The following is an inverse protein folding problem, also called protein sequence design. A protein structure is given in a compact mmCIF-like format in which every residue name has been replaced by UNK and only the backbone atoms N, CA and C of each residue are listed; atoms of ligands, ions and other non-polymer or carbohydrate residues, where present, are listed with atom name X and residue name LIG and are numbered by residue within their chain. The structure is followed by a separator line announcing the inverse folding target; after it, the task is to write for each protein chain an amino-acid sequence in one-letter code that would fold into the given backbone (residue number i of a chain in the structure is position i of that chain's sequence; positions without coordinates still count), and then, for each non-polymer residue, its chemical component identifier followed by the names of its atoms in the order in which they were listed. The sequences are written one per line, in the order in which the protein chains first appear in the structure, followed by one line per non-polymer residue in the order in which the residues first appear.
data_IF_672060090011
#
_entry.id   IF_672060090011
#
_cell.length_a   1.000
_cell.length_b   1.000
_cell.length_c   1.000
_cell.angle_alpha   90.00
_cell.angle_beta   90.00
_cell.angle_gamma   90.00
#
_symmetry.space_group_name_H-M   'P 1'
#
loop_
_entity.id
_entity.type
_entity.pdbx_description
1 polymer ?
#
# COMPACT_ATOMS: atom_id res chain seq x y z
N UNK A 1 30.84 -5.54 7.51
CA UNK A 1 30.26 -5.17 6.32
C UNK A 1 29.16 -4.03 6.46
N UNK A 2 28.94 -2.73 6.39
CA UNK A 2 27.99 -1.72 6.42
C UNK A 2 26.64 -1.83 5.43
N UNK A 3 25.58 -2.92 6.11
CA UNK A 3 24.14 -3.12 5.05
C UNK A 3 23.63 -2.02 5.19
N UNK A 4 24.42 -0.99 4.17
CA UNK A 4 23.50 0.05 3.60
C UNK A 4 21.75 -0.12 3.69
N UNK A 5 21.29 0.05 4.75
CA UNK A 5 19.60 0.11 4.58
C UNK A 5 19.32 0.86 3.29
N UNK A 6 18.46 0.47 2.37
CA UNK A 6 17.45 1.35 1.17
C UNK A 6 17.08 2.18 2.11
N UNK A 7 17.07 3.15 2.13
CA UNK A 7 16.61 4.24 2.70
C UNK A 7 15.44 5.37 1.99
N UNK A 8 14.16 5.49 1.40
CA UNK A 8 13.00 6.21 0.48
C UNK A 8 14.24 6.93 -0.16
N UNK A 9 14.66 7.73 0.10
CA UNK A 9 15.96 8.80 -0.34
C UNK A 9 16.72 8.30 -1.07
N UNK A 10 17.24 7.26 -0.97
CA UNK A 10 18.14 6.48 -1.94
C UNK A 10 17.56 5.99 -3.17
N UNK A 11 16.54 5.21 -2.40
CA UNK A 11 15.69 4.72 -3.41
C UNK A 11 15.07 5.81 -4.98
N UNK A 12 14.57 6.80 -4.32
CA UNK A 12 14.28 8.11 -5.27
C UNK A 12 15.76 8.53 -6.05
N UNK A 13 16.10 8.59 -5.33
CA UNK A 13 17.80 9.08 -6.21
C UNK A 13 18.42 8.10 -7.40
N UNK A 14 18.38 6.84 -7.02
CA UNK A 14 18.68 5.91 -7.51
C UNK A 14 17.82 5.58 -9.22
N UNK A 15 16.36 5.90 -8.90
CA UNK A 15 14.78 5.90 -9.74
C UNK A 15 15.57 7.60 -10.79
N UNK A 16 15.77 8.32 -10.02
CA UNK A 16 15.99 9.82 -10.75
C UNK A 16 17.43 9.70 -11.64
N UNK A 17 18.46 9.62 -10.92
CA UNK A 17 19.56 9.08 -12.06
C UNK A 17 19.46 7.86 -12.75
N UNK A 18 18.90 6.79 -13.16
CA UNK A 18 18.91 5.97 -13.66
C UNK A 18 17.69 6.18 -14.60
N UNK A 19 16.80 7.12 -14.80
CA UNK A 19 16.23 8.38 -15.85
C UNK A 19 16.88 9.10 -16.45
N UNK A 20 17.94 9.30 -15.76
CA UNK A 20 19.15 10.53 -16.19
C UNK A 20 18.44 12.28 -16.19
N UNK A 21 17.16 11.47 -14.99
CA UNK A 21 16.55 13.06 -14.72
C UNK A 21 16.95 13.86 -13.71
N UNK A 22 16.84 15.58 -13.89
CA UNK A 22 17.27 16.40 -12.96
C UNK A 22 16.07 16.78 -12.38
N UNK A 23 16.41 16.55 -10.68
CA UNK A 23 15.22 17.06 -9.64
C UNK A 23 13.92 17.64 -10.20
N UNK A 24 14.12 19.25 -11.37
CA UNK A 24 13.06 19.76 -11.98
C UNK A 24 12.56 18.97 -12.91
N UNK A 25 12.90 17.77 -13.82
CA UNK A 25 12.01 17.00 -14.65
C UNK A 25 11.28 16.13 -13.29
N UNK A 26 11.86 15.60 -12.52
CA UNK A 26 11.25 14.49 -12.12
C UNK A 26 10.39 14.87 -10.90
N UNK A 27 10.28 16.24 -10.48
CA UNK A 27 9.08 17.25 -10.06
C UNK A 27 8.14 17.11 -10.62
N UNK A 28 8.20 17.72 -12.56
CA UNK A 28 6.92 17.51 -13.25
C UNK A 28 6.49 16.21 -13.70
N UNK A 29 7.40 15.28 -13.55
CA UNK A 29 6.95 13.98 -14.18
C UNK A 29 5.83 13.28 -12.96
N UNK A 30 6.38 13.41 -11.59
CA UNK A 30 5.99 12.61 -10.61
C UNK A 30 4.98 13.36 -9.66
N UNK A 31 4.89 14.99 -10.10
CA UNK A 31 4.11 15.63 -9.42
C UNK A 31 4.58 16.28 -7.91
N UNK A 32 5.42 15.76 -7.78
CA UNK A 32 5.67 16.04 -5.61
C UNK A 32 6.84 17.23 -6.47
N UNK A 33 6.63 17.99 -5.54
CA UNK A 33 7.61 19.67 -5.55
C UNK A 33 8.99 19.69 -5.42
N UNK A 34 9.62 20.00 -5.90
CA UNK A 34 11.22 20.05 -6.58
C UNK A 34 11.59 20.27 -4.80
N UNK A 35 11.26 21.14 -4.26
CA UNK A 35 12.04 21.15 -2.57
C UNK A 35 11.65 19.70 -1.68
N UNK A 36 10.60 19.68 -2.40
CA UNK A 36 10.38 18.16 -1.30
C UNK A 36 11.09 17.25 -1.39
N UNK A 37 11.15 17.21 -3.09
CA UNK A 37 11.99 15.48 -3.70
C UNK A 37 13.89 15.47 -2.44
N UNK A 38 14.16 17.09 -3.34
CA UNK A 38 15.03 17.72 -2.80
C UNK A 38 15.72 17.04 -1.21
N UNK A 39 14.49 17.10 -0.34
CA UNK A 39 14.32 17.10 0.86
C UNK A 39 14.62 15.27 1.12
N UNK A 40 14.00 14.66 0.35
CA UNK A 40 13.56 13.28 0.32
C UNK A 40 14.94 12.64 0.48
N UNK A 41 15.51 13.03 -1.39
CA UNK A 41 16.68 12.43 -1.64
C UNK A 41 18.40 12.47 -0.81
N UNK A 42 17.67 13.45 0.12
CA UNK A 42 18.99 13.77 1.62
C UNK A 42 18.38 13.14 2.77
N UNK A 43 17.15 12.47 2.77
CA UNK A 43 16.62 11.98 3.90
C UNK A 43 16.10 12.86 5.13
N UNK A 44 15.64 13.99 4.45
CA UNK A 44 15.36 15.09 5.82
C UNK A 44 13.68 15.11 5.18
N UNK A 45 13.31 14.19 4.86
CA UNK A 45 11.75 14.12 4.60
C UNK A 45 11.43 12.88 3.93
N UNK A 46 10.32 12.27 4.43
CA UNK A 46 9.98 11.37 4.20
C UNK A 46 8.28 11.41 2.86
N UNK A 47 8.06 10.59 2.87
CA UNK A 47 7.01 10.55 1.59
C UNK A 47 5.45 9.69 2.62
N UNK A 48 4.52 9.81 2.74
CA UNK A 48 3.49 9.13 2.85
C UNK A 48 3.23 8.24 1.96
N UNK A 49 2.23 6.79 2.28
CA UNK A 49 1.81 6.06 1.09
C UNK A 49 1.00 6.94 -0.13
N UNK A 50 0.47 7.80 0.03
CA UNK A 50 -0.52 8.19 -0.70
C UNK A 50 0.14 8.74 -2.05
N UNK A 51 1.63 9.75 -1.24
CA UNK A 51 2.45 10.09 -2.87
C UNK A 51 3.48 9.19 -3.08
N UNK A 52 3.28 8.05 -2.59
CA UNK A 52 4.64 7.15 -3.60
C UNK A 52 3.59 6.52 -4.24
N UNK A 53 2.03 6.40 -4.08
CA UNK A 53 1.39 5.46 -4.94
C UNK A 53 0.91 6.93 -5.97
N UNK A 54 0.74 7.76 -5.80
CA UNK A 54 1.00 9.08 -6.63
C UNK A 54 2.00 9.26 -7.77
N UNK A 55 3.61 8.86 -7.00
CA UNK A 55 4.63 8.92 -8.12
C UNK A 55 4.29 7.56 -8.85
N UNK A 56 4.01 6.19 -8.46
CA UNK A 56 3.69 5.13 -8.96
C UNK A 56 2.82 5.17 -10.38
N UNK A 57 1.58 5.60 -9.94
CA UNK A 57 0.55 6.12 -11.05
C UNK A 57 1.56 7.17 -12.23
N UNK A 58 2.19 8.11 -11.73
CA UNK A 58 2.35 9.12 -12.47
C UNK A 58 3.11 8.85 -13.79
N UNK A 59 4.58 8.19 -12.98
CA UNK A 59 5.54 7.46 -13.67
C UNK A 59 5.14 6.14 -14.52
N UNK A 60 3.60 5.54 -14.51
CA UNK A 60 3.33 4.39 -15.25
C UNK A 60 4.13 3.01 -14.36
N UNK A 61 4.40 3.13 -13.24
CA UNK A 61 5.43 2.01 -13.00
C UNK A 61 4.71 1.56 -11.41
N UNK A 62 4.58 0.04 -11.46
CA UNK A 62 4.13 -0.31 -10.15
C UNK A 62 5.27 -0.15 -8.76
N UNK A 63 3.98 0.33 -7.67
CA UNK A 63 4.80 0.71 -6.31
C UNK A 63 6.07 -0.15 -6.14
N UNK A 64 5.90 -1.61 -6.35
CA UNK A 64 7.09 -2.56 -6.29
C UNK A 64 8.58 -2.25 -6.92
N UNK A 65 8.24 -1.69 -8.06
CA UNK A 65 9.27 -0.88 -9.07
C UNK A 65 9.92 0.12 -8.29
N UNK A 66 9.16 0.69 -7.74
CA UNK A 66 9.85 2.38 -6.80
C UNK A 66 10.79 1.92 -6.11
N UNK A 67 10.70 0.82 -5.70
CA UNK A 67 11.38 0.04 -4.41
C UNK A 67 12.08 -1.09 -4.62
N UNK A 68 12.61 -1.68 -5.98
CA UNK A 68 13.05 -2.10 -6.69
C UNK A 68 14.96 -1.74 -7.29
N UNK A 69 15.82 -1.99 -6.11
CA UNK A 69 17.15 -1.89 -6.63
C UNK A 69 17.45 -2.02 -8.31
N UNK A 70 18.85 -1.79 -8.95
CA UNK A 70 19.15 -1.69 -10.21
C UNK A 70 19.41 -3.57 -10.22
N UNK A 71 18.96 -4.55 -10.11
CA UNK A 71 18.97 -6.11 -9.87
C UNK A 71 18.09 -6.57 -11.05
N UNK A 72 18.95 -7.38 -12.27
CA UNK A 72 18.66 -7.76 -13.47
C UNK A 72 17.14 -8.72 -13.17
N UNK A 73 16.61 -8.54 -14.39
CA UNK A 73 15.65 -9.29 -14.85
C UNK A 73 15.59 -11.02 -14.64
N UNK A 74 15.21 -11.39 -13.28
CA UNK A 74 15.60 -12.70 -13.17
C UNK A 74 14.37 -12.99 -14.32
N UNK A 75 14.57 -13.79 -15.08
CA UNK A 75 14.16 -14.34 -16.22
C UNK A 75 13.31 -15.47 -15.86
N UNK A 76 12.54 -16.18 -14.91
CA UNK A 76 11.93 -17.07 -14.41
C UNK A 76 10.18 -17.11 -14.76
N UNK A 77 9.46 -18.41 -15.08
CA UNK A 77 8.74 -18.49 -14.97
C UNK A 77 7.97 -18.37 -13.76
N UNK A 78 8.68 -18.68 -12.51
CA UNK A 78 8.01 -18.36 -11.22
C UNK A 78 8.70 -17.61 -10.26
N UNK A 79 8.27 -16.62 -9.75
CA UNK A 79 9.05 -15.56 -8.69
C UNK A 79 9.34 -16.11 -6.72
N UNK A 80 10.35 -16.19 -6.75
CA UNK A 80 10.37 -16.46 -5.21
C UNK A 80 11.00 -14.79 -4.37
N UNK A 81 10.34 -14.62 -3.10
CA UNK A 81 11.58 -13.86 -2.93
C UNK A 81 11.56 -14.44 -0.75
N UNK A 82 12.14 -14.20 -0.01
CA UNK A 82 12.13 -14.18 1.20
C UNK A 82 13.24 -13.01 1.39
N UNK A 83 12.00 -12.55 2.32
CA UNK A 83 12.58 -11.40 3.22
C UNK A 83 12.31 -11.14 4.66
N UNK A 84 12.89 -9.96 5.26
CA UNK A 84 13.31 -10.26 6.65
C UNK A 84 12.87 -8.64 7.22
N UNK A 85 12.42 -7.70 8.53
CA UNK A 85 12.36 -6.64 8.35
C UNK A 85 13.84 -6.08 7.97
N UNK A 86 15.14 -6.51 8.39
CA UNK A 86 16.61 -5.91 8.05
C UNK A 86 16.60 -5.53 6.30
N UNK A 87 16.36 -6.54 5.80
CA UNK A 87 15.39 -6.53 4.52
C UNK A 87 14.82 -5.69 3.32
N UNK A 88 14.09 -5.21 4.53
CA UNK A 88 12.95 -4.43 4.03
C UNK A 88 12.98 -2.84 3.97
N UNK A 89 12.17 -2.38 2.64
CA UNK A 89 12.49 -0.53 2.54
C UNK A 89 11.89 -0.51 3.52
N UNK A 90 12.49 0.70 4.71
CA UNK A 90 12.02 1.30 5.98
C UNK A 90 11.27 2.95 5.04
N UNK A 91 10.27 3.01 5.60
CA UNK A 91 9.88 4.49 5.13
C UNK A 91 9.11 4.93 6.40
N UNK A 92 9.29 5.98 7.24
CA UNK A 92 8.50 6.79 8.19
C UNK A 92 7.74 7.77 7.54
N UNK A 93 6.40 7.81 7.51
CA UNK A 93 5.82 9.13 7.19
C UNK A 93 5.44 10.00 8.21
N UNK A 94 5.95 9.86 9.50
CA UNK A 94 5.45 10.04 10.51
C UNK A 94 4.23 10.13 11.14
N UNK A 95 3.36 9.34 10.68
CA UNK A 95 1.86 8.82 10.98
C UNK A 95 1.94 7.18 11.33
N UNK A 96 3.01 6.75 10.16
CA UNK A 96 3.57 5.07 10.53
C UNK A 96 4.92 4.97 10.12
N UNK A 97 5.16 3.86 10.57
CA UNK A 97 6.46 3.46 10.25
C UNK A 97 6.44 1.91 9.13
N UNK A 98 6.48 1.88 8.06
CA UNK A 98 6.65 1.41 7.03
C UNK A 98 7.37 0.25 6.77
N UNK A 99 7.37 -1.17 6.93
CA UNK A 99 8.94 -1.85 6.21
C UNK A 99 8.00 -2.83 5.18
N UNK A 100 8.24 -2.06 3.81
CA UNK A 100 7.94 -2.89 2.56
C UNK A 100 8.77 -4.21 2.06
N UNK A 101 7.95 -5.35 2.41
CA UNK A 101 8.49 -6.56 2.37
C UNK A 101 8.92 -7.15 0.60
N UNK A 102 10.57 -7.84 1.00
CA UNK A 102 10.27 -8.07 -0.67
C UNK A 102 10.78 -7.53 -1.84
N UNK A 103 11.60 -6.05 -1.68
CA UNK A 103 11.66 -4.81 -2.53
C UNK A 103 12.27 -5.06 -3.52
N UNK A 104 13.20 -5.92 -3.77
CA UNK A 104 13.69 -6.71 -4.78
C UNK A 104 12.86 -7.38 -6.02
N UNK A 105 11.30 -7.85 -5.33
CA UNK A 105 10.27 -8.35 -6.62
C UNK A 105 10.02 -7.09 -7.24
N UNK A 106 10.03 -7.07 -8.86
CA UNK A 106 9.16 -6.05 -9.44
C UNK A 106 7.79 -6.76 -10.23
N UNK A 107 6.63 -6.00 -10.31
CA UNK A 107 5.75 -5.90 -10.71
C UNK A 107 4.91 -6.93 -9.90
N UNK A 108 4.61 -6.32 -8.54
CA UNK A 108 4.31 -7.82 -7.51
C UNK A 108 2.67 -7.06 -7.56
N UNK A 109 1.87 -7.77 -7.76
CA UNK A 109 0.03 -7.33 -7.67
C UNK A 109 -0.46 -7.66 -6.41
N UNK A 110 0.25 -7.42 -5.36
CA UNK A 110 -0.12 -7.29 -4.35
C UNK A 110 1.29 -6.66 -3.29
N UNK A 111 1.45 -5.83 -2.50
CA UNK A 111 2.00 -5.38 -1.80
C UNK A 111 2.58 -5.41 -0.36
N UNK A 112 3.32 -6.88 0.16
CA UNK A 112 2.98 -7.59 1.65
C UNK A 112 4.03 -5.85 2.30
N UNK A 113 3.75 -5.46 3.67
CA UNK A 113 4.35 -4.61 4.26
C UNK A 113 4.21 -5.08 5.55
N UNK A 114 4.93 -4.65 6.70
CA UNK A 114 4.40 -4.29 7.98
C UNK A 114 4.67 -2.76 8.50
N UNK A 115 3.02 -2.71 8.93
CA UNK A 115 3.09 -1.03 9.67
C UNK A 115 3.11 -1.25 11.01
N UNK A 116 3.45 0.10 11.62
CA UNK A 116 3.62 0.28 12.93
C UNK A 116 3.22 1.58 12.81
N UNK A 117 2.06 1.85 13.09
CA UNK A 117 0.86 3.20 14.02
C UNK A 117 1.88 4.15 14.90
N UNK A 118 2.14 5.36 14.98
CA UNK A 118 2.51 6.32 15.20
C UNK A 118 1.50 6.86 16.01
N UNK A 119 0.41 7.00 15.69
CA UNK A 119 -0.17 8.34 16.23
C UNK A 119 -1.73 7.66 16.67
N UNK A 120 -2.13 8.37 17.88
CA UNK A 120 -3.31 7.82 18.33
C UNK A 120 -4.71 8.57 18.49
N UNK A 121 -4.68 9.28 17.83
CA UNK A 121 -6.13 9.98 17.51
C UNK A 121 -6.52 10.58 16.70
N UNK A 122 -7.75 10.71 16.02
CA UNK A 122 -8.51 11.23 15.08
C UNK A 122 -7.63 12.09 14.72
N UNK A 123 -7.87 13.10 15.48
CA UNK A 123 -7.32 14.84 15.17
C UNK A 123 -5.80 14.64 14.82
N UNK A 124 -4.77 14.17 15.46
CA UNK A 124 -3.81 14.29 15.41
C UNK A 124 -3.27 13.44 13.95
N UNK A 125 -4.11 12.52 13.41
CA UNK A 125 -3.73 12.30 12.28
C UNK A 125 -4.81 13.09 11.06
N UNK A 126 -5.45 13.69 11.65
CA UNK A 126 -6.30 14.66 10.17
C UNK A 126 -7.24 14.13 9.06
N UNK A 127 -6.69 14.01 7.64
CA UNK A 127 -7.46 13.89 6.99
C UNK A 127 -6.94 12.04 7.09
N UNK A 128 -8.27 11.18 6.67
CA UNK A 128 -8.16 9.85 6.61
C UNK A 128 -7.80 9.95 5.15
N UNK A 129 -6.78 8.59 4.50
CA UNK A 129 -5.95 8.49 3.89
C UNK A 129 -6.62 7.36 2.24
N UNK A 130 -6.53 7.50 1.32
CA UNK A 130 -7.40 7.04 0.28
C UNK A 130 -6.66 6.43 -1.53
N UNK A 131 -7.05 5.70 -1.50
CA UNK A 131 -6.20 5.10 -3.07
C UNK A 131 -6.62 4.35 -3.18
N UNK A 132 -6.67 3.77 -4.99
CA UNK A 132 -6.99 2.71 -5.48
C UNK A 132 -6.69 1.63 -4.77
N UNK A 133 -7.43 0.35 -4.89
CA UNK A 133 -7.16 -0.86 -4.42
C UNK A 133 -8.07 -1.27 -3.26
N UNK A 134 -7.35 -2.47 -2.75
CA UNK A 134 -7.89 -2.84 -1.32
C UNK A 134 -6.88 -3.49 -0.92
N UNK A 135 -7.34 -3.21 1.11
CA UNK A 135 -6.27 -3.27 1.98
C UNK A 135 -6.33 -4.83 2.51
N UNK A 136 -5.40 -5.53 3.71
CA UNK A 136 -5.81 -6.69 4.15
C UNK A 136 -4.88 -5.93 5.17
N UNK A 137 -5.60 -5.82 6.57
CA UNK A 137 -4.48 -5.84 7.90
C UNK A 137 -4.80 -7.08 8.29
N UNK A 138 -3.79 -7.59 9.33
CA UNK A 138 -3.94 -8.47 10.58
C UNK A 138 -2.45 -7.93 11.77
N UNK A 139 -3.23 -7.98 12.78
CA UNK A 139 -2.29 -7.50 13.77
C UNK A 139 -1.55 -8.56 14.52
N UNK A 140 0.06 -8.42 14.21
CA UNK A 140 1.10 -9.20 15.15
C UNK A 140 1.20 -9.04 16.95
N UNK A 141 0.88 -7.88 16.97
CA UNK A 141 1.51 -7.00 18.35
C UNK A 141 1.07 -5.86 18.56
N UNK A 142 0.45 -6.21 20.13
CA UNK A 142 -0.47 -4.38 20.25
C UNK A 142 -1.72 -4.42 19.80
N UNK A 143 -2.33 -3.22 19.63
CA UNK A 143 -3.91 -2.75 19.26
C UNK A 143 -3.50 -1.74 18.17
N UNK A 144 -4.45 -2.44 17.02
CA UNK A 144 -4.95 -1.02 15.99
C UNK A 144 -5.80 -0.70 15.81
N UNK A 145 -6.38 0.50 16.39
CA UNK A 145 -7.82 1.05 16.07
C UNK A 145 -7.85 1.67 14.64
N UNK A 146 -8.81 1.31 13.62
CA UNK A 146 -9.48 2.01 12.41
C UNK A 146 -10.35 2.36 12.43
N UNK A 147 -10.33 3.72 11.65
CA UNK A 147 -11.12 4.64 11.53
C UNK A 147 -11.54 4.36 9.94
N UNK A 148 -12.52 4.21 9.35
CA UNK A 148 -13.20 4.50 8.28
C UNK A 148 -14.58 5.25 7.88
N UNK A 149 -14.31 5.97 7.01
CA UNK A 149 -15.58 6.56 6.35
C UNK A 149 -17.09 6.20 7.29
N UNK A 150 -17.28 5.14 6.45
CA UNK A 150 -18.53 4.68 6.77
C UNK A 150 -19.06 3.78 8.07
N UNK A 151 -17.86 3.00 8.36
CA UNK A 151 -17.97 2.67 9.45
C UNK A 151 -17.84 3.02 11.06
N UNK A 152 -18.26 2.48 11.96
CA UNK A 152 -17.47 3.19 13.56
C UNK A 152 -16.48 2.80 14.04
N UNK A 153 -15.64 3.37 14.36
CA UNK A 153 -14.16 2.78 14.69
C UNK A 153 -14.80 1.42 15.55
N UNK A 154 -13.00 0.99 14.85
CA UNK A 154 -13.07 -0.56 15.83
C UNK A 154 -11.86 -0.42 16.12
N UNK A 155 -11.15 -1.32 17.46
CA UNK A 155 -10.08 -2.08 17.68
C UNK A 155 -10.17 -3.12 17.05
N UNK A 156 -8.85 -3.77 17.00
CA UNK A 156 -8.35 -5.25 16.03
C UNK A 156 -7.38 -5.18 17.25
N UNK A 157 -7.27 -6.39 17.84
CA UNK A 157 -6.53 -7.18 18.90
C UNK A 157 -5.49 -7.60 18.28
N UNK A 158 -4.80 -8.99 18.71
CA UNK A 158 -3.71 -9.24 18.05
C UNK A 158 -4.27 -10.96 17.75
N UNK A 159 -3.85 -11.06 16.31
CA UNK A 159 -4.68 -12.24 15.63
C UNK A 159 -6.00 -12.15 14.95
N UNK A 160 -6.20 -10.68 15.54
CA UNK A 160 -7.52 -10.15 14.40
C UNK A 160 -7.75 -9.31 13.03
N UNK A 161 -7.90 -9.52 11.67
CA UNK A 161 -7.79 -8.84 10.87
C UNK A 161 -9.17 -7.84 10.05
N UNK A 162 -8.55 -6.98 9.58
CA UNK A 162 -9.75 -6.52 8.44
C UNK A 162 -9.47 -6.48 6.68
N UNK A 163 -10.17 -6.56 6.17
CA UNK A 163 -10.11 -6.18 4.79
C UNK A 163 -11.23 -4.90 4.71
N UNK A 164 -10.23 -4.39 3.53
CA UNK A 164 -11.19 -3.20 2.86
C UNK A 164 -11.26 -2.50 1.92
N UNK A 165 -11.77 -2.00 0.92
CA UNK A 165 -11.70 -1.29 -0.18
C UNK A 165 -11.17 -0.13 0.19
N UNK A 166 -9.85 0.55 -0.25
CA UNK A 166 -8.93 1.47 0.42
C UNK A 166 -9.31 3.12 -0.34
N UNK A 167 -10.27 2.89 -1.54
CA UNK A 167 -11.36 3.95 -2.09
C UNK A 167 -12.00 4.60 -0.72
N UNK A 168 -12.36 3.84 0.72
CA UNK A 168 -13.10 4.39 1.36
C UNK A 168 -11.95 5.37 2.35
N UNK A 169 -11.88 6.05 2.74
CA UNK A 169 -11.53 7.15 3.63
C UNK A 169 -10.94 5.62 4.71
N UNK A 170 -10.06 6.21 5.40
CA UNK A 170 -9.31 5.66 6.33
C UNK A 170 -7.89 5.69 6.98
N UNK A 171 -7.57 5.00 8.05
CA UNK A 171 -6.48 5.67 9.24
C UNK A 171 -6.77 4.20 10.11
N UNK A 172 -5.32 4.19 10.43
CA UNK A 172 -5.17 2.81 11.17
C UNK A 172 -4.30 3.55 12.55
N UNK A 173 -4.65 3.95 13.71
CA UNK A 173 -3.92 4.35 14.75
C UNK A 173 -3.71 3.44 15.60
N UNK A 174 -2.62 3.65 16.42
CA UNK A 174 -1.86 2.81 17.58
C UNK A 174 -3.40 2.66 18.97
N UNK A 175 -3.82 1.78 18.96
CA UNK A 175 -5.12 1.47 19.95
C UNK A 175 -4.41 1.53 21.69
N UNK A 176 -5.55 2.07 22.00
CA UNK A 176 -5.74 2.48 23.59
C UNK A 176 -4.88 1.26 24.30
N UNK A 177 -3.82 1.63 25.55
CA UNK A 177 -3.37 0.80 26.04
C UNK A 177 -2.48 -0.29 25.51
N UNK A 178 -2.14 0.58 25.02
CA UNK A 178 0.01 -0.29 23.90
C UNK A 178 0.65 0.71 23.86
N UNK A 179 2.05 0.62 23.95
CA UNK A 179 2.60 1.52 23.49
C UNK A 179 3.14 1.09 22.14
N UNK A 180 2.84 -0.20 21.40
CA UNK A 180 3.19 -0.20 20.37
C UNK A 180 2.17 -0.85 19.14
N UNK A 181 2.53 -1.02 18.24
CA UNK A 181 1.53 -2.41 17.92
C UNK A 181 2.61 -1.94 16.50
N UNK A 182 1.74 -3.27 15.57
CA UNK A 182 2.40 -4.07 14.56
C UNK A 182 1.75 -4.68 14.39
N UNK A 183 1.60 -4.46 12.46
CA UNK A 183 0.22 -5.55 11.86
C UNK A 183 1.15 -5.68 10.73
N UNK A 184 0.89 -6.72 10.06
CA UNK A 184 0.91 -6.98 8.62
C UNK A 184 -0.04 -6.14 7.75
N UNK A 185 0.34 -5.96 6.82
CA UNK A 185 -0.16 -5.01 5.58
C UNK A 185 -0.53 -5.60 4.29
N UNK A 186 -1.13 -5.89 3.52
CA UNK A 186 -1.18 -6.44 1.83
C UNK A 186 -2.24 -5.24 1.20
N UNK A 187 -1.51 -4.29 0.64
CA UNK A 187 -2.36 -3.73 -0.46
C UNK A 187 -2.18 -3.87 -1.79
N UNK A 188 -3.53 -4.44 -2.42
CA UNK A 188 -3.16 -4.72 -3.88
C UNK A 188 -2.94 -3.79 -4.61
N UNK A 189 -2.27 -4.07 -5.59
CA UNK A 189 -1.43 -2.63 -6.81
C UNK A 189 -2.95 -3.10 -7.47
N UNK A 190 -3.69 -2.02 -7.81
CA UNK A 190 -4.91 -2.36 -8.83
C UNK A 190 -3.85 -2.54 -10.06
N UNK A 191 -4.46 -3.58 -11.07
CA UNK A 191 -3.62 -3.81 -12.27
C UNK A 191 -4.05 -2.50 -12.49
N UNK A 192 -2.94 -1.86 -13.16
CA UNK A 192 -3.43 -0.06 -14.22
C UNK A 192 -3.77 -0.72 -15.47
N UNK A 193 -3.33 -2.00 -16.21
CA UNK A 193 -4.08 -2.31 -17.08
C UNK A 193 -5.76 -2.57 -17.09
N UNK A 194 -6.20 -2.74 -15.82
CA UNK A 194 -7.75 -3.23 -15.71
C UNK A 194 -7.99 -1.94 -15.44
N UNK A 195 -7.55 -1.49 -14.50
CA UNK A 195 -8.27 0.08 -13.76
C UNK A 195 -8.24 1.20 -15.12
N UNK A 196 -7.23 1.30 -16.06
CA UNK A 196 -7.30 2.16 -16.96
C UNK A 196 -8.16 1.90 -18.30
N UNK A 197 -8.17 0.35 -18.27
CA UNK A 197 -9.71 -0.11 -19.41
C UNK A 197 -10.90 0.38 -18.56
N UNK A 198 -11.32 0.64 -17.10
CA UNK A 198 -12.28 1.11 -16.02
C UNK A 198 -12.65 2.56 -16.43
N UNK A 199 -11.55 3.10 -16.15
CA UNK A 199 -11.22 4.28 -16.19
C UNK A 199 -11.69 5.67 -17.37
N UNK A 200 -11.06 4.38 -18.59
CA UNK A 200 -10.92 5.37 -19.46
C UNK A 200 -11.19 4.04 -20.86
N UNK A 201 -12.87 3.99 -21.15
CA UNK A 201 -13.15 2.68 -21.93
C UNK A 201 -12.53 3.39 -23.18
N UNK A 202 -12.07 2.51 -23.96
CA UNK A 202 -11.58 3.01 -25.38
C UNK A 202 -12.61 3.57 -26.22
N UNK A 203 -12.46 4.49 -27.02
CA UNK A 203 -13.38 5.33 -27.73
C UNK A 203 -14.37 5.08 -28.74
N UNK A 204 -15.55 4.33 -28.66
CA UNK A 204 -16.17 3.38 -28.90
C UNK A 204 -17.19 2.16 -27.79
N UNK A 205 -16.70 1.79 -26.60
CA UNK A 205 -17.42 1.39 -25.79
C UNK A 205 -18.06 1.64 -24.97
N UNK A 206 -19.58 1.52 -24.90
CA UNK A 206 -20.66 2.41 -24.06
C UNK A 206 -20.14 1.53 -22.54
N UNK A 207 -20.38 2.57 -21.37
CA UNK A 207 -20.17 1.90 -20.24
C UNK A 207 -21.18 0.89 -19.63
N UNK A 208 -22.48 0.60 -20.62
CA UNK A 208 -23.18 -0.49 -19.98
C UNK A 208 -22.76 -1.64 -19.93
N UNK A 209 -21.89 -2.19 -20.44
CA UNK A 209 -21.67 -3.71 -20.47
C UNK A 209 -20.94 -3.85 -18.67
N UNK A 210 -20.33 -2.69 -18.41
CA UNK A 210 -19.38 -3.15 -17.20
C UNK A 210 -20.51 -2.96 -15.64
N UNK A 211 -21.17 -2.11 -16.13
CA UNK A 211 -22.68 -2.14 -15.02
C UNK A 211 -23.77 -3.17 -14.86
N UNK A 212 -23.55 -4.31 -15.85
CA UNK A 212 -24.64 -5.17 -16.05
C UNK A 212 -23.26 -6.48 -15.38
N UNK A 213 -22.03 -6.63 -15.24
CA UNK A 213 -21.25 -7.08 -14.56
C UNK A 213 -21.16 -7.34 -13.18
N UNK A 214 -21.45 -5.95 -12.65
CA UNK A 214 -21.45 -5.50 -11.49
C UNK A 214 -22.94 -6.31 -10.74
N UNK A 215 -24.02 -5.52 -11.38
CA UNK A 215 -25.15 -6.21 -10.84
C UNK A 215 -25.56 -7.60 -10.88
N UNK A 216 -24.71 -8.73 -11.66
CA UNK A 216 -24.81 -10.01 -11.69
C UNK A 216 -23.74 -10.32 -10.44
N UNK A 217 -23.05 -9.98 -9.78
CA UNK A 217 -22.41 -10.20 -8.59
C UNK A 217 -22.77 -9.60 -6.79
N UNK A 218 -23.94 -8.78 -7.64
CA UNK A 218 -24.50 -8.14 -6.07
C UNK A 218 -25.77 -8.81 -5.78
N UNK A 219 -25.92 -9.81 -6.74
CA UNK A 219 -27.23 -11.09 -6.31
C UNK A 219 -27.13 -11.71 -5.32
N UNK A 220 -27.93 -11.39 -4.48
CA UNK A 220 -27.30 -12.24 -2.72
C UNK A 220 -27.89 -14.04 -3.42
N UNK A 221 -26.84 -14.48 -2.58
CA UNK A 221 -27.39 -16.16 -2.79
C UNK A 221 -28.20 -16.13 -1.93
N UNK A 222 -29.40 -17.13 -2.73
CA UNK A 222 -30.45 -17.15 -1.80
C UNK A 222 -30.18 -18.91 -1.33
N UNK A 223 -30.55 -18.72 0.08
CA UNK A 223 -30.16 -19.87 1.19
C UNK A 223 -28.98 -19.61 1.87
N UNK A 224 -28.97 -19.76 3.43
CA UNK A 224 -28.13 -19.74 4.32
C UNK A 224 -28.08 -21.48 4.33
N UNK A 225 -26.79 -21.91 4.45
CA UNK A 225 -26.19 -23.04 4.74
C UNK A 225 -26.97 -23.12 6.10
N UNK A 226 -26.99 -24.75 6.51
CA UNK A 226 -27.69 -25.11 7.74
C UNK A 226 -26.28 -24.90 8.31
N UNK A 227 -26.68 -24.81 9.92
CA UNK A 227 -25.56 -24.64 11.09
C UNK A 227 -24.49 -26.19 10.95
N UNK A 228 -23.82 -26.05 10.82
CA UNK A 228 -22.21 -27.37 10.93
C UNK A 228 -22.45 -27.65 12.80
N UNK A 229 -22.87 -28.48 12.73
CA UNK A 229 -22.71 -29.42 14.03
C UNK A 229 -21.73 -29.98 14.58
N UNK A 230 -20.63 -28.97 15.59
CA UNK A 230 -19.52 -29.53 16.30
C UNK A 230 -19.86 -31.06 16.88
N UNK A 231 -19.56 -31.99 16.78
CA UNK A 231 -19.44 -32.94 17.64
C UNK A 231 -17.75 -32.64 18.38
N UNK A 232 -18.55 -32.46 19.79
CA UNK A 232 -17.12 -32.50 20.74
C UNK A 232 -17.10 -33.97 21.58
N UNK A 233 -15.39 -34.23 20.86
CA UNK A 233 -14.66 -35.39 21.60
C UNK A 233 -14.45 -34.75 22.74
#
# INVERSE_FOLDING_TARGET
MDHDSSTLGSLMRSLRARNEWTLKEMSEKTGIPLSTLAKVEHDRLTLGYDKLLQISQRLKMGMSELFAGDESETRGKTRRSIGTLDTAVRVDSGKYEYFFMCPELRKKRMIPLIARPRIRTIEEFGELVRHAGEEFIYVLSGRVEVHTEFYEPVTLEVGQCMYIDSNMGHAYLLGAGCDDALAVGACSSADEGLLNLLINPLPGERPEATYKMAQVVAKKPKSTPPPVKIRRR
#
